data_IF_561975973713
#
_entry.id   IF_561975973713
#
_cell.length_a   1.000
_cell.length_b   1.000
_cell.length_c   1.000
_cell.angle_alpha   90.00
_cell.angle_beta   90.00
_cell.angle_gamma   90.00
#
_symmetry.space_group_name_H-M   'P 1'
#
loop_
_entity.id
_entity.type
_entity.pdbx_description
1 polymer ?
#
# COMPACT_ATOMS: atom_id res chain seq x y z
N UNK A 1 -6.58 -15.90 16.22
CA UNK A 1 -6.60 -15.30 15.43
C UNK A 1 -5.41 -16.16 14.37
N UNK A 2 -6.26 -17.20 13.35
CA UNK A 2 -4.93 -18.50 12.91
C UNK A 2 -4.24 -17.59 11.49
N UNK A 3 -2.86 -17.72 11.45
CA UNK A 3 -2.27 -16.93 10.77
C UNK A 3 -2.52 -17.47 9.28
N UNK A 4 -3.39 -17.84 8.94
CA UNK A 4 -3.34 -18.81 7.43
C UNK A 4 -4.19 -17.83 6.22
N UNK A 5 -5.18 -16.55 7.13
CA UNK A 5 -5.45 -15.56 6.39
C UNK A 5 -4.57 -14.28 5.56
N UNK A 6 -3.37 -14.26 6.14
CA UNK A 6 -2.42 -13.48 5.56
C UNK A 6 -2.14 -13.94 4.34
N UNK A 7 -2.38 -13.25 3.40
CA UNK A 7 -2.00 -13.42 1.59
C UNK A 7 -1.65 -12.28 1.09
N UNK A 8 -0.42 -11.73 0.49
CA UNK A 8 -0.25 -10.88 -0.19
C UNK A 8 -0.30 -10.95 -1.44
N UNK A 9 -1.00 -10.08 -2.02
CA UNK A 9 -0.79 -9.78 -3.65
C UNK A 9 0.04 -8.42 -3.71
N UNK A 10 0.69 -8.47 -5.03
CA UNK A 10 0.97 -7.13 -5.58
C UNK A 10 0.33 -6.95 -7.66
N UNK A 11 -0.21 -5.71 -7.53
CA UNK A 11 -1.10 -5.60 -8.51
C UNK A 11 0.61 -4.64 -9.41
N UNK A 12 1.37 -4.79 -10.11
CA UNK A 12 2.20 -4.44 -11.20
C UNK A 12 3.69 -5.12 -10.94
N UNK A 13 3.92 -5.22 -12.07
CA UNK A 13 5.20 -6.17 -11.94
C UNK A 13 6.46 -5.27 -12.85
N UNK A 14 6.17 -3.89 -12.38
CA UNK A 14 7.77 -2.82 -12.64
C UNK A 14 8.62 -2.83 -11.75
N UNK A 15 9.12 -1.98 -11.27
CA UNK A 15 10.09 -2.03 -10.62
C UNK A 15 10.05 -1.65 -9.12
N UNK A 16 9.31 -1.11 -8.73
CA UNK A 16 8.60 -1.22 -7.51
C UNK A 16 7.92 -1.98 -6.74
N UNK A 17 7.24 -2.84 -7.77
CA UNK A 17 6.30 -4.12 -7.68
C UNK A 17 7.54 -5.31 -7.58
N UNK A 18 8.52 -5.33 -8.35
CA UNK A 18 9.42 -6.33 -8.33
C UNK A 18 10.26 -5.71 -6.77
N UNK A 19 10.30 -4.21 -6.68
CA UNK A 19 11.46 -4.19 -5.41
C UNK A 19 10.40 -5.04 -3.97
N UNK A 20 9.34 -4.26 -3.99
CA UNK A 20 8.05 -4.42 -2.89
C UNK A 20 8.44 -6.55 -3.14
N UNK A 21 8.03 -6.86 -3.57
CA UNK A 21 7.86 -8.63 -3.60
C UNK A 21 9.01 -9.13 -3.35
N UNK A 22 10.45 -8.69 -3.49
CA UNK A 22 11.85 -9.11 -3.24
C UNK A 22 11.77 -8.73 -1.51
N UNK A 23 11.54 -7.87 -0.95
CA UNK A 23 12.01 -7.60 0.67
C UNK A 23 10.38 -8.23 1.33
N UNK A 24 9.58 -8.61 0.61
CA UNK A 24 8.49 -9.76 1.44
C UNK A 24 9.01 -10.82 1.17
N UNK A 25 9.30 -11.65 0.18
CA UNK A 25 10.09 -12.77 -0.02
C UNK A 25 11.27 -12.93 0.36
N UNK A 26 11.97 -12.08 1.43
CA UNK A 26 13.23 -11.75 2.00
C UNK A 26 13.16 -11.89 3.20
N UNK A 27 11.97 -11.17 3.70
CA UNK A 27 10.59 -11.62 5.17
C UNK A 27 10.43 -12.83 5.25
N UNK A 28 10.34 -14.02 4.06
CA UNK A 28 9.45 -15.28 4.18
C UNK A 28 8.38 -15.58 4.17
N UNK A 29 7.63 -14.15 3.20
CA UNK A 29 6.30 -14.03 2.99
C UNK A 29 5.94 -14.50 2.00
N UNK A 30 4.69 -15.24 1.49
CA UNK A 30 4.64 -15.36 0.49
C UNK A 30 3.79 -14.36 -0.80
N UNK A 31 4.14 -14.20 -1.38
CA UNK A 31 3.53 -13.03 -2.41
C UNK A 31 2.69 -13.27 -4.12
N UNK A 32 2.30 -13.21 -4.35
CA UNK A 32 1.55 -13.08 -5.44
C UNK A 32 1.47 -12.12 -6.77
N UNK A 33 1.70 -11.96 -7.55
CA UNK A 33 1.85 -10.34 -8.92
C UNK A 33 0.91 -11.14 -9.63
N UNK A 34 0.41 -9.54 -9.76
CA UNK A 34 -0.62 -9.58 -11.12
C UNK A 34 0.32 -8.53 -12.14
N UNK A 35 0.42 -8.74 -13.31
CA UNK A 35 0.89 -7.36 -13.77
C UNK A 35 -0.27 -7.59 -15.73
N UNK A 36 -0.52 -6.99 -16.37
CA UNK A 36 -0.78 -6.74 -17.65
C UNK A 36 -0.38 -7.71 -18.62
N UNK A 37 1.02 -7.35 -18.45
CA UNK A 37 1.90 -7.90 -19.73
C UNK A 37 2.74 -8.72 -19.09
N UNK A 38 3.41 -8.56 -17.73
CA UNK A 38 4.47 -9.40 -16.87
C UNK A 38 6.13 -9.70 -17.49
N UNK A 39 6.22 -8.60 -18.51
CA UNK A 39 7.13 -8.70 -19.43
C UNK A 39 8.52 -9.07 -18.87
N UNK A 40 8.47 -8.48 -17.68
CA UNK A 40 10.16 -8.27 -17.03
C UNK A 40 10.11 -9.55 -15.57
N UNK A 41 8.89 -10.35 -15.38
CA UNK A 41 9.01 -11.27 -15.23
C UNK A 41 9.55 -12.36 -16.12
N UNK A 42 10.17 -13.54 -15.47
CA UNK A 42 10.49 -14.93 -16.29
C UNK A 42 9.50 -16.24 -16.13
N UNK A 43 9.81 -17.07 -16.63
CA UNK A 43 9.07 -18.53 -16.42
C UNK A 43 10.03 -18.98 -15.08
N UNK A 44 9.46 -19.32 -13.97
CA UNK A 44 9.62 -20.24 -13.54
C UNK A 44 9.84 -21.86 -14.02
N UNK A 45 10.46 -22.85 -12.86
CA UNK A 45 10.18 -24.50 -13.35
C UNK A 45 8.56 -24.85 -12.58
N UNK A 46 7.94 -24.02 -11.40
CA UNK A 46 6.84 -24.83 -11.03
C UNK A 46 5.93 -24.17 -12.05
N UNK A 47 4.92 -24.43 -12.26
CA UNK A 47 3.72 -23.88 -13.42
C UNK A 47 3.28 -22.69 -12.38
N UNK A 48 2.63 -21.87 -13.01
CA UNK A 48 1.53 -20.75 -12.11
C UNK A 48 3.02 -19.74 -11.26
N UNK A 49 3.92 -20.04 -11.87
CA UNK A 49 4.76 -19.20 -10.99
C UNK A 49 5.88 -18.37 -11.86
N UNK A 50 6.30 -17.19 -11.33
CA UNK A 50 7.24 -16.60 -12.29
C UNK A 50 8.72 -16.22 -10.87
N UNK A 51 10.10 -15.54 -11.73
CA UNK A 51 11.12 -15.01 -11.43
C UNK A 51 11.77 -13.88 -11.71
N UNK A 52 12.10 -13.47 -10.51
CA UNK A 52 13.17 -11.95 -11.66
C UNK A 52 14.30 -12.22 -10.46
N UNK A 53 15.32 -11.63 -11.35
CA UNK A 53 16.72 -11.57 -10.63
C UNK A 53 17.02 -10.22 -9.77
N UNK A 54 17.26 -10.09 -8.66
CA UNK A 54 17.85 -9.13 -7.94
C UNK A 54 19.40 -8.62 -7.63
N UNK A 55 19.91 -7.09 -7.82
CA UNK A 55 21.30 -7.00 -7.17
C UNK A 55 21.00 -5.74 -6.04
N UNK A 56 22.05 -5.24 -5.40
CA UNK A 56 22.38 -4.11 -4.31
C UNK A 56 21.92 -3.96 -3.23
N UNK A 57 21.01 -3.52 -3.05
CA UNK A 57 20.30 -3.59 -1.57
C UNK A 57 19.79 -5.36 -0.92
N UNK A 58 19.51 -6.28 -1.74
CA UNK A 58 19.41 -7.23 -1.70
C UNK A 58 19.58 -8.03 -3.16
N UNK A 59 20.60 -8.86 -3.28
CA UNK A 59 20.94 -9.69 -4.33
C UNK A 59 20.18 -11.26 -4.15
N UNK A 60 19.76 -12.01 -5.56
CA UNK A 60 19.06 -13.09 -5.56
C UNK A 60 18.02 -13.58 -7.17
N UNK A 61 17.67 -14.51 -6.83
CA UNK A 61 16.71 -14.85 -7.51
C UNK A 61 15.09 -14.94 -6.27
N UNK A 62 14.18 -14.22 -7.08
CA UNK A 62 13.21 -13.89 -5.98
C UNK A 62 11.83 -15.00 -7.17
N UNK A 63 11.15 -15.78 -6.35
CA UNK A 63 10.42 -16.48 -7.20
C UNK A 63 9.06 -15.96 -6.24
N UNK A 64 8.14 -15.92 -7.30
CA UNK A 64 6.67 -15.31 -7.09
C UNK A 64 5.85 -16.31 -7.73
N UNK A 65 4.10 -16.33 -6.96
CA UNK A 65 3.12 -16.84 -7.63
C UNK A 65 2.68 -15.47 -9.08
N UNK A 66 2.03 -15.82 -9.89
CA UNK A 66 2.19 -14.94 -11.05
C UNK A 66 0.34 -15.46 -11.36
N UNK A 67 -0.19 -14.24 -11.01
CA UNK A 67 -2.00 -14.02 -10.87
C UNK A 67 -2.28 -13.73 -12.28
N UNK A 68 -3.22 -14.74 -13.11
CA UNK A 68 -3.35 -14.31 -14.86
C UNK A 68 -4.53 -13.57 -14.25
N UNK A 69 -5.56 -13.43 -13.84
CA UNK A 69 -6.56 -12.46 -13.59
C UNK A 69 -6.26 -11.25 -12.31
N UNK A 70 -7.47 -10.23 -12.71
CA UNK A 70 -7.33 -9.47 -11.15
C UNK A 70 -8.70 -9.94 -10.75
N UNK A 71 -9.79 -11.05 -11.10
CA UNK A 71 -10.50 -11.51 -10.14
C UNK A 71 -9.81 -12.22 -9.16
N UNK A 72 -8.46 -12.97 -9.16
CA UNK A 72 -7.39 -13.98 -8.39
C UNK A 72 -6.97 -12.98 -7.35
N UNK A 73 -7.19 -12.18 -7.14
CA UNK A 73 -6.86 -11.21 -6.06
C UNK A 73 -7.76 -11.12 -5.03
N UNK A 74 -8.62 -11.39 -4.98
CA UNK A 74 -9.59 -11.80 -3.99
C UNK A 74 -9.54 -12.68 -3.32
N UNK A 75 -8.37 -13.67 -3.58
CA UNK A 75 -8.13 -14.63 -2.64
C UNK A 75 -6.93 -13.89 -1.91
N UNK A 76 -6.97 -12.76 -1.76
CA UNK A 76 -5.87 -11.92 -0.53
C UNK A 76 -5.95 -10.71 0.10
N UNK A 77 -5.71 -11.11 1.39
CA UNK A 77 -6.13 -10.18 2.20
C UNK A 77 -5.79 -9.34 2.03
N UNK A 78 -4.46 -8.76 1.80
CA UNK A 78 -3.39 -7.44 1.37
C UNK A 78 -2.95 -7.20 0.15
N UNK A 79 -3.26 -6.27 -0.34
CA UNK A 79 -2.74 -5.94 -1.80
C UNK A 79 -2.27 -4.66 -2.38
N UNK A 80 -0.68 -4.96 -2.48
CA UNK A 80 0.02 -3.53 -2.67
C UNK A 80 -0.48 -3.41 -4.14
N UNK A 81 -0.57 -1.97 -4.37
CA UNK A 81 -0.91 -1.33 -5.50
C UNK A 81 0.55 -0.91 -6.12
N UNK A 82 1.04 -0.92 -6.72
CA UNK A 82 2.56 -0.88 -7.51
C UNK A 82 2.65 -0.73 -8.87
N UNK A 83 1.80 0.38 -9.23
CA UNK A 83 1.60 1.32 -10.59
C UNK A 83 1.70 2.56 -10.61
N UNK A 84 2.23 2.56 -11.59
CA UNK A 84 2.46 4.22 -12.32
C UNK A 84 0.99 4.69 -11.86
N UNK A 85 1.00 5.85 -12.06
CA UNK A 85 -0.28 6.64 -11.63
C UNK A 85 -0.94 6.62 -12.87
N UNK A 86 -0.23 6.79 -14.10
CA UNK A 86 -1.16 6.77 -15.35
C UNK A 86 -1.94 5.23 -15.33
N UNK A 87 -1.61 4.60 -14.79
CA UNK A 87 -2.81 3.31 -15.15
C UNK A 87 -3.29 2.88 -13.81
N UNK A 88 -3.54 4.29 -12.81
CA UNK A 88 -4.59 3.34 -11.94
C UNK A 88 -5.92 3.62 -12.32
N UNK A 89 -6.15 4.24 -12.91
CA UNK A 89 -7.44 4.19 -13.45
C UNK A 89 -8.35 3.27 -13.92
N UNK A 90 -7.84 3.07 -15.30
CA UNK A 90 -7.86 1.74 -15.75
C UNK A 90 -7.83 0.35 -14.66
N UNK A 91 -6.83 -0.15 -14.48
CA UNK A 91 -6.43 -1.27 -13.72
C UNK A 91 -7.10 -1.26 -12.47
N UNK A 92 -7.38 0.01 -12.20
CA UNK A 92 -8.28 -0.26 -10.59
C UNK A 92 -9.59 -0.52 -10.94
N UNK A 93 -10.22 0.47 -12.00
CA UNK A 93 -11.51 0.10 -12.21
C UNK A 93 -12.00 -1.61 -12.85
N UNK A 94 -11.01 -2.13 -13.64
CA UNK A 94 -11.39 -3.28 -14.18
C UNK A 94 -11.42 -4.43 -12.87
N UNK A 95 -10.08 -4.36 -11.56
CA UNK A 95 -10.48 -4.95 -10.25
C UNK A 95 -11.22 -4.60 -9.46
N UNK A 96 -12.00 -3.58 -9.73
CA UNK A 96 -13.06 -2.64 -8.65
C UNK A 96 -14.55 -4.12 -8.34
N UNK A 97 -14.66 -4.76 -9.52
CA UNK A 97 -15.65 -6.25 -9.16
C UNK A 97 -15.12 -7.05 -8.27
N UNK A 98 -13.71 -6.80 -7.56
CA UNK A 98 -13.19 -8.01 -7.65
C UNK A 98 -12.68 -7.57 -6.18
N UNK A 99 -13.05 -6.75 -5.57
CA UNK A 99 -12.80 -6.67 -4.14
C UNK A 99 -13.15 -7.35 -3.00
N UNK A 100 -12.91 -7.32 -2.19
CA UNK A 100 -13.71 -8.38 -0.94
C UNK A 100 -13.35 -8.00 0.10
N UNK A 101 -14.46 -7.74 1.13
CA UNK A 101 -14.72 -7.34 2.83
C UNK A 101 -13.38 -8.03 2.81
N UNK A 102 -13.29 -6.56 4.11
CA UNK A 102 -11.96 -7.14 5.48
C UNK A 102 -10.57 -6.99 4.10
N UNK A 103 -10.29 -6.66 3.18
CA UNK A 103 -9.06 -6.83 2.15
C UNK A 103 -8.49 -5.33 2.83
N UNK A 104 -6.93 -5.30 2.82
CA UNK A 104 -6.21 -3.83 2.92
C UNK A 104 -5.90 -3.74 2.04
N UNK A 105 -6.01 -2.61 0.65
CA UNK A 105 -4.84 -2.52 -0.19
C UNK A 105 -4.45 -0.91 0.16
N UNK A 106 -3.23 -1.56 -0.25
CA UNK A 106 -2.00 -0.55 -0.15
C UNK A 106 -1.40 0.21 -1.22
N UNK A 107 -2.02 1.50 -1.24
CA UNK A 107 -1.34 1.95 -2.35
C UNK A 107 0.14 2.36 -2.01
N UNK A 108 1.35 1.84 -3.17
CA UNK A 108 2.91 2.18 -2.52
C UNK A 108 3.18 3.38 -3.11
N UNK A 109 3.27 4.77 -2.59
CA UNK A 109 3.30 5.99 -3.27
C UNK A 109 2.10 6.61 -3.89
N UNK A 110 0.94 7.02 -2.60
CA UNK A 110 -0.23 7.62 -2.89
C UNK A 110 0.10 8.98 -3.54
N UNK A 111 -0.28 8.80 -4.23
CA UNK A 111 -0.64 10.40 -5.07
C UNK A 111 -2.09 10.72 -4.71
N UNK A 112 -2.00 11.85 -4.55
CA UNK A 112 -3.39 12.78 -3.80
C UNK A 112 -4.45 11.73 -3.10
N UNK A 113 -5.49 11.49 -3.85
CA UNK A 113 -6.37 10.66 -2.89
C UNK A 113 -7.16 9.62 -3.22
N UNK A 114 -5.99 8.79 -4.16
CA UNK A 114 -6.06 7.68 -4.54
C UNK A 114 -6.79 6.53 -3.63
N UNK A 115 -6.28 5.81 -1.60
CA UNK A 115 -6.89 5.42 -1.19
C UNK A 115 -8.22 5.80 -0.88
N UNK A 116 -8.94 6.88 -1.06
CA UNK A 116 -10.22 6.99 -0.97
C UNK A 116 -11.12 7.04 -1.99
N UNK A 117 -10.42 6.97 -3.35
CA UNK A 117 -11.21 7.00 -4.49
C UNK A 117 -11.47 5.63 -4.32
N UNK A 118 -10.45 4.55 -3.90
CA UNK A 118 -10.40 3.31 -4.24
C UNK A 118 -11.37 2.93 -2.96
N UNK A 119 -11.43 3.25 -1.67
CA UNK A 119 -12.49 2.70 -1.10
C UNK A 119 -14.11 3.21 -1.42
N UNK A 120 -14.10 4.61 -1.89
CA UNK A 120 -15.49 4.74 -2.48
C UNK A 120 -15.96 4.10 -3.46
N UNK A 121 -14.36 3.22 -4.55
CA UNK A 121 -15.10 2.66 -5.96
C UNK A 121 -15.42 1.16 -4.94
N UNK A 122 -14.54 0.73 -4.46
CA UNK A 122 -14.90 -0.64 -3.63
C UNK A 122 -16.43 -0.66 -3.28
N UNK A 123 -16.91 0.39 -2.15
CA UNK A 123 -18.06 0.78 -1.34
C UNK A 123 -19.08 0.39 -2.75
N UNK A 124 -19.30 0.88 -3.78
CA UNK A 124 -19.87 1.00 -4.76
C UNK A 124 -20.07 -0.48 -5.52
N UNK A 125 -18.91 -1.18 -5.70
CA UNK A 125 -19.08 -2.59 -6.06
C UNK A 125 -19.79 -3.58 -5.15
N UNK A 126 -20.05 -2.88 -3.56
CA UNK A 126 -20.14 -3.65 -2.44
C UNK A 126 -19.00 -4.77 -1.46
N UNK A 127 -17.81 -3.83 -1.56
CA UNK A 127 -16.99 -4.65 -0.75
C UNK A 127 -16.31 -3.26 0.44
N UNK A 128 -16.28 -3.83 1.10
CA UNK A 128 -15.71 -2.86 2.35
C UNK A 128 -14.32 -3.97 2.80
N UNK A 129 -13.63 -2.40 2.23
CA UNK A 129 -11.97 -2.47 2.18
C UNK A 129 -11.50 -1.24 3.14
N UNK A 130 -10.36 -2.09 3.94
CA UNK A 130 -9.23 -0.76 4.55
C UNK A 130 -8.24 0.27 3.16
N UNK A 131 -8.25 1.04 2.97
CA UNK A 131 -7.38 1.65 1.71
C UNK A 131 -6.22 2.49 2.57
N UNK A 132 -5.43 1.88 2.51
CA UNK A 132 -3.84 2.35 3.01
C UNK A 132 -3.34 3.50 2.09
N UNK A 133 -2.99 4.51 2.16
CA UNK A 133 -1.92 5.52 1.23
C UNK A 133 -0.57 5.43 2.01
N UNK A 134 0.66 5.11 1.45
CA UNK A 134 2.35 5.69 1.60
C UNK A 134 2.23 6.53 1.25
N UNK A 135 3.37 7.59 1.86
CA UNK A 135 3.79 8.85 1.74
C UNK A 135 4.75 8.68 0.10
N UNK A 136 5.20 7.67 -0.16
CA UNK A 136 6.18 7.39 -0.56
C UNK A 136 6.30 5.98 -0.91
N UNK A 137 7.20 5.54 -2.03
CA UNK A 137 7.71 3.75 -2.31
C UNK A 137 8.78 3.29 -1.37
N UNK A 138 8.56 2.02 -0.67
CA UNK A 138 9.49 1.00 -0.31
C UNK A 138 10.63 1.69 -0.34
N UNK A 139 11.52 1.72 -1.67
CA UNK A 139 12.91 1.85 -1.94
C UNK A 139 12.24 2.39 -3.46
N UNK A 140 13.88 2.99 -4.25
CA UNK A 140 13.46 3.06 -5.28
C UNK A 140 14.26 1.61 -6.45
N UNK A 141 13.99 1.36 -7.36
CA UNK A 141 14.77 0.14 -8.42
C UNK A 141 14.00 0.77 -9.67
N UNK A 142 14.95 -0.03 -10.52
CA UNK A 142 15.07 0.02 -12.04
C UNK A 142 15.55 -1.45 -12.78
N UNK A 143 15.22 -1.46 -13.74
CA UNK A 143 15.84 -3.12 -14.17
C UNK A 143 17.01 -2.53 -15.00
N UNK A 144 18.20 -3.13 -14.81
CA UNK A 144 19.33 -2.76 -15.64
C UNK A 144 19.19 -3.66 -17.45
N UNK A 145 20.36 -3.04 -18.26
CA UNK A 145 20.08 -3.64 -19.60
C UNK A 145 20.51 -4.92 -19.60
N UNK A 146 20.51 -5.56 -18.68
CA UNK A 146 20.81 -7.39 -18.42
C UNK A 146 19.42 -8.09 -18.12
N UNK A 147 18.43 -7.51 -17.60
CA UNK A 147 16.99 -7.53 -16.91
C UNK A 147 17.01 -7.96 -15.99
N UNK A 148 18.24 -8.10 -14.90
CA UNK A 148 18.11 -7.98 -13.58
C UNK A 148 17.66 -6.43 -12.84
N UNK A 149 16.65 -6.67 -11.60
CA UNK A 149 16.83 -5.66 -10.92
C UNK A 149 17.51 -4.74 -10.20
N UNK A 150 17.70 -3.62 -10.07
CA UNK A 150 18.74 -3.16 -9.27
C UNK A 150 17.94 -2.44 -8.04
N UNK A 151 17.95 -2.46 -7.02
CA UNK A 151 16.99 -2.04 -5.48
C UNK A 151 17.99 -1.42 -4.93
N UNK A 152 17.43 0.10 -4.30
CA UNK A 152 18.15 0.59 -3.88
C UNK A 152 17.53 0.32 -2.08
N UNK A 153 18.58 0.64 -1.00
CA UNK A 153 18.21 0.15 0.23
C UNK A 153 16.81 0.69 0.58
N UNK A 154 16.11 0.11 1.70
CA UNK A 154 14.93 0.82 1.96
C UNK A 154 14.64 1.76 2.28
N UNK A 155 13.59 2.52 2.53
CA UNK A 155 13.88 3.51 3.16
C UNK A 155 13.21 3.80 4.69
N UNK A 156 13.98 4.59 5.31
CA UNK A 156 14.05 4.60 6.82
C UNK A 156 13.14 4.76 7.44
N UNK A 157 11.88 5.40 6.66
CA UNK A 157 11.34 5.70 7.53
C UNK A 157 10.06 6.24 6.48
N UNK A 158 8.42 5.39 6.60
CA UNK A 158 7.45 5.87 5.21
C UNK A 158 5.97 6.28 6.46
N UNK A 159 5.87 7.19 5.78
CA UNK A 159 4.59 7.59 6.34
C UNK A 159 3.43 7.45 5.50
N UNK A 160 2.11 7.01 6.66
CA UNK A 160 0.87 5.99 6.34
C UNK A 160 -0.30 6.95 6.81
N UNK A 161 -1.49 6.92 5.61
CA UNK A 161 -2.87 7.42 6.68
C UNK A 161 -3.58 6.09 5.76
N UNK A 162 -4.60 5.48 6.54
CA UNK A 162 -5.34 4.66 6.38
C UNK A 162 -6.90 5.04 6.39
N UNK A 163 -7.99 4.93 5.44
CA UNK A 163 -9.58 4.82 6.08
C UNK A 163 -9.55 3.38 6.29
N UNK A 164 -10.14 3.35 7.21
CA UNK A 164 -10.70 1.99 7.86
C UNK A 164 -12.09 1.78 7.38
N UNK A 165 -12.61 0.44 7.34
CA UNK A 165 -13.64 0.15 6.92
C UNK A 165 -14.97 0.95 7.26
N UNK A 166 -16.15 1.36 6.23
CA UNK A 166 -17.34 1.72 7.43
C UNK A 166 -17.61 0.99 8.25
N UNK A 167 -17.69 1.11 9.37
CA UNK A 167 -18.17 0.66 10.39
C UNK A 167 -19.83 1.15 10.04
N UNK A 168 -20.92 -0.10 9.97
CA UNK A 168 -22.23 0.39 10.26
C UNK A 168 -22.50 1.70 11.65
N UNK A 169 -22.47 2.55 10.82
CA UNK A 169 -23.49 3.57 11.83
C UNK A 169 -23.04 4.03 13.13
N UNK A 170 -21.43 3.75 13.33
CA UNK A 170 -21.11 5.03 14.71
C UNK A 170 -19.92 5.64 14.51
N UNK A 171 -19.38 6.57 13.44
CA UNK A 171 -17.94 7.65 13.65
C UNK A 171 -19.03 8.71 13.08
N UNK A 172 -19.74 9.18 14.13
CA UNK A 172 -20.01 10.27 13.82
C UNK A 172 -19.04 11.48 13.95
N UNK A 173 -18.40 12.09 12.58
CA UNK A 173 -17.32 13.03 12.32
C UNK A 173 -17.99 14.23 13.91
N UNK A 174 -17.22 14.86 14.49
CA UNK A 174 -17.94 15.91 15.44
C UNK A 174 -18.23 17.09 14.37
N UNK A 175 -19.71 16.74 14.42
CA UNK A 175 -20.08 18.09 13.92
C UNK A 175 -19.48 19.22 14.53
N UNK A 176 -18.54 19.73 14.09
CA UNK A 176 -18.60 21.38 14.87
C UNK A 176 -20.19 21.72 15.25
N UNK A 177 -20.46 22.18 16.60
CA UNK A 177 -21.84 22.45 16.68
C UNK A 177 -21.80 23.77 15.99
N UNK A 178 -23.27 24.69 15.75
CA UNK A 178 -23.11 25.24 15.14
C UNK A 178 -22.25 26.23 15.77
N UNK A 179 -21.67 27.04 14.95
CA UNK A 179 -21.03 28.41 15.37
C UNK A 179 -21.78 29.80 15.85
N UNK A 180 -22.50 30.00 17.18
CA UNK A 180 -23.38 30.95 17.50
C UNK A 180 -22.24 32.29 17.06
N UNK A 181 -22.90 32.62 16.32
CA UNK A 181 -22.04 33.67 15.70
C UNK A 181 -22.45 35.15 16.50
N UNK A 182 -21.60 35.00 17.60
CA UNK A 182 -21.75 36.82 18.49
C UNK A 182 -20.47 36.95 18.01
N UNK A 183 -20.31 38.38 17.36
CA UNK A 183 -19.74 39.55 17.89
C UNK A 183 -18.17 39.05 17.82
N UNK A 184 -17.55 39.17 16.71
CA UNK A 184 -16.43 40.60 16.46
C UNK A 184 -15.37 39.79 16.77
N UNK A 185 -14.29 40.21 15.60
CA UNK A 185 -13.30 40.04 14.85
C UNK A 185 -12.33 38.44 15.18
N UNK A 186 -11.84 38.37 14.13
CA UNK A 186 -11.10 37.44 13.25
C UNK A 186 -10.34 36.32 13.43
N UNK A 187 -11.27 35.08 12.24
CA UNK A 187 -10.73 33.99 12.87
C UNK A 187 -9.20 33.50 12.99
N UNK A 188 -8.87 33.26 14.63
CA UNK A 188 -7.37 32.34 14.83
C UNK A 188 -7.66 30.74 14.66
N UNK A 189 -6.91 30.49 13.91
CA UNK A 189 -7.19 29.27 13.24
C UNK A 189 -6.44 28.54 15.00
N UNK A 190 -6.91 27.95 15.58
CA UNK A 190 -6.91 27.45 16.77
C UNK A 190 -6.29 25.52 16.23
N UNK A 191 -4.85 25.74 16.33
CA UNK A 191 -4.27 24.23 16.51
C UNK A 191 -4.61 23.36 17.82
N UNK A 192 -4.62 22.49 17.74
CA UNK A 192 -4.70 21.34 18.67
C UNK A 192 -3.59 21.72 19.52
N UNK A 193 -2.89 21.60 20.78
CA UNK A 193 -1.86 21.52 21.09
C UNK A 193 -0.35 20.79 20.93
N UNK A 194 0.39 20.76 21.27
CA UNK A 194 1.60 19.82 20.83
C UNK A 194 1.86 19.08 22.09
N UNK A 195 1.94 18.02 21.77
CA UNK A 195 2.09 17.35 22.58
C UNK A 195 2.97 17.17 23.39
N UNK A 196 2.50 16.69 24.87
CA UNK A 196 3.48 16.96 26.20
C UNK A 196 4.91 16.13 26.02
N UNK A 197 5.76 17.32 25.92
CA UNK A 197 7.37 16.68 25.95
C UNK A 197 7.31 16.11 27.45
N UNK A 198 8.15 15.29 27.67
CA UNK A 198 8.72 14.76 28.59
C UNK A 198 9.88 15.40 28.87
N UNK A 199 9.70 15.71 30.32
CA UNK A 199 10.70 16.55 30.88
C UNK A 199 12.61 16.08 31.16
N UNK A 200 13.12 16.79 30.24
CA UNK A 200 14.99 16.75 30.45
C UNK A 200 14.83 16.42 31.82
N UNK A 201 15.32 15.73 32.86
CA UNK A 201 15.69 15.13 33.92
C UNK A 201 17.54 16.22 33.91
N UNK A 202 17.84 16.95 34.54
CA UNK A 202 19.15 17.43 34.64
C UNK A 202 19.75 17.19 35.80
N UNK A 203 20.57 15.87 36.31
CA UNK A 203 21.15 16.22 37.45
C UNK A 203 22.48 14.49 37.02
N UNK A 204 23.68 15.10 37.59
CA UNK A 204 24.36 15.77 38.56
C UNK A 204 25.98 15.73 38.62
N UNK A 205 26.85 16.31 38.30
CA UNK A 205 28.62 16.20 38.52
C UNK A 205 28.26 15.44 40.30
N UNK A 206 29.25 14.50 40.34
CA UNK A 206 30.27 14.21 41.23
C UNK A 206 31.22 13.31 40.55
#
# INVERSE_FOLDING_TARGET
MQRNDFRIAIVGAGGIGCATAAYLRASGLPVAMWSPTGRRLRPHAQPGRARFDCVGALDGAVAVERLARLADLSDYSHVFICLPASHYQQVLQDAAPHWRDGQTLIVSGALSLVPLWLRQTAAAHGADVTAVGWSTTLTTAHFLPDGRLHLNAPRGQIGMAWLAPPEGAATRWPTAGPCSATGSRQPTICWPAPWPTSTRSRMRRR
#
